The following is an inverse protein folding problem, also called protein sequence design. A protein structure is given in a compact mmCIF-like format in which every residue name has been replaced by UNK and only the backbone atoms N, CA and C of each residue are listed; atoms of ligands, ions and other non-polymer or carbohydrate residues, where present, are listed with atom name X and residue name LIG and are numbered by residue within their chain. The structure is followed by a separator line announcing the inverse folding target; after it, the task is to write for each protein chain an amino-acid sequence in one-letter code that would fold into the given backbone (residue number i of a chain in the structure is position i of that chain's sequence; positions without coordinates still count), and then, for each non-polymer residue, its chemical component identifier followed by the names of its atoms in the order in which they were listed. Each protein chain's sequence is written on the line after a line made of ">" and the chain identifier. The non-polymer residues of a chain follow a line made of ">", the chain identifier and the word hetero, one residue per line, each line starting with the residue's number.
data_IF_343372756467
#
_entry.id   IF_343372756467
#
_cell.length_a   1.000
_cell.length_b   1.000
_cell.length_c   1.000
_cell.angle_alpha   90.00
_cell.angle_beta   90.00
_cell.angle_gamma   90.00
#
_symmetry.space_group_name_H-M   'P 1'
#
loop_
_entity.id
_entity.type
_entity.pdbx_description
1 polymer ?
#
# COMPACT_ATOMS: atom_id res chain seq x y z
N UNK A 1 -34.02 -0.02 -15.73
CA UNK A 1 -32.95 -1.15 -15.23
C UNK A 1 -31.46 -0.23 -15.41
N UNK A 2 -31.95 0.72 -13.94
CA UNK A 2 -30.58 1.53 -13.51
C UNK A 2 -31.10 2.16 -11.97
N UNK A 3 -31.09 0.79 -10.95
CA UNK A 3 -31.71 1.62 -10.00
C UNK A 3 -30.56 1.09 -8.64
N UNK A 4 -29.19 0.65 -8.85
CA UNK A 4 -28.54 1.05 -7.47
C UNK A 4 -28.09 2.27 -7.43
N UNK A 5 -28.63 2.76 -6.23
CA UNK A 5 -27.92 4.42 -5.95
C UNK A 5 -26.72 3.97 -5.66
N UNK A 6 -25.73 4.73 -6.41
CA UNK A 6 -24.41 5.21 -6.56
C UNK A 6 -23.76 5.05 -4.79
N UNK A 7 -23.22 4.24 -3.84
CA UNK A 7 -23.28 4.53 -2.32
C UNK A 7 -22.26 6.17 -2.96
N UNK A 8 -22.39 6.94 -2.25
CA UNK A 8 -20.81 7.33 -1.57
C UNK A 8 -19.22 6.31 -1.55
N UNK A 9 -19.59 5.60 -0.96
CA UNK A 9 -18.49 4.43 -0.86
C UNK A 9 -17.84 3.88 -1.84
N UNK A 10 -18.99 4.33 -2.85
CA UNK A 10 -18.39 3.50 -4.36
C UNK A 10 -17.39 4.27 -4.91
N UNK A 11 -17.91 5.76 -4.71
CA UNK A 11 -16.97 6.28 -5.29
C UNK A 11 -15.82 7.19 -4.65
N UNK A 12 -16.00 6.87 -3.30
CA UNK A 12 -14.45 6.98 -2.90
C UNK A 12 -13.59 5.87 -2.97
N UNK A 13 -14.10 4.67 -2.95
CA UNK A 13 -13.28 3.28 -3.50
C UNK A 13 -12.56 3.62 -5.01
N UNK A 14 -13.06 3.73 -5.73
CA UNK A 14 -13.02 4.61 -7.55
C UNK A 14 -12.10 5.75 -7.41
N UNK A 15 -12.22 6.71 -6.80
CA UNK A 15 -11.77 7.63 -6.63
C UNK A 15 -9.83 7.77 -6.05
N UNK A 16 -10.08 7.00 -4.75
CA UNK A 16 -9.01 6.48 -4.15
C UNK A 16 -8.52 5.39 -4.56
N UNK A 17 -8.95 4.54 -5.69
CA UNK A 17 -8.29 3.47 -6.48
C UNK A 17 -7.39 3.97 -7.44
N UNK A 18 -8.18 4.70 -8.10
CA UNK A 18 -7.55 5.99 -9.40
C UNK A 18 -6.17 6.55 -8.88
N UNK A 19 -6.46 7.30 -7.86
CA UNK A 19 -5.55 7.90 -7.20
C UNK A 19 -4.15 7.12 -7.05
N UNK A 20 -4.46 6.21 -6.31
CA UNK A 20 -3.39 5.19 -6.10
C UNK A 20 -2.62 4.52 -7.39
N UNK A 21 -3.44 3.98 -8.61
CA UNK A 21 -2.63 3.92 -9.27
C UNK A 21 -2.05 5.18 -10.76
N UNK A 22 -2.65 6.18 -10.41
CA UNK A 22 -2.10 6.95 -10.99
C UNK A 22 -0.56 7.64 -10.16
N UNK A 23 -0.59 7.52 -9.22
CA UNK A 23 0.58 7.85 -8.31
C UNK A 23 1.67 7.17 -7.97
N UNK A 24 1.10 5.84 -7.94
CA UNK A 24 2.00 5.12 -7.47
C UNK A 24 2.97 4.99 -9.96
N UNK A 25 2.45 5.06 -10.36
CA UNK A 25 2.78 4.93 -11.79
C UNK A 25 3.68 6.44 -12.17
N UNK A 26 3.34 6.94 -11.81
CA UNK A 26 4.25 8.11 -11.87
C UNK A 26 5.54 8.19 -10.87
N UNK A 27 5.37 7.81 -9.84
CA UNK A 27 6.41 7.61 -8.80
C UNK A 27 7.70 6.63 -9.24
N UNK A 28 7.01 5.29 -10.02
CA UNK A 28 7.84 4.50 -10.97
C UNK A 28 8.33 5.42 -12.10
N UNK A 29 7.99 6.07 -12.55
CA UNK A 29 8.72 6.53 -13.94
C UNK A 29 9.49 7.56 -13.59
N UNK A 30 9.10 8.42 -12.35
CA UNK A 30 10.15 9.08 -12.01
C UNK A 30 11.92 8.29 -11.71
N UNK A 31 11.72 7.04 -10.41
CA UNK A 31 12.36 6.54 -10.51
C UNK A 31 13.51 5.66 -11.67
N UNK A 32 12.60 5.52 -12.59
CA UNK A 32 12.88 5.11 -14.02
C UNK A 32 14.14 6.39 -14.78
N UNK A 33 13.36 7.26 -14.28
CA UNK A 33 13.99 8.16 -15.02
C UNK A 33 15.10 8.87 -14.70
N UNK A 34 15.07 8.58 -13.01
CA UNK A 34 16.43 9.03 -12.16
C UNK A 34 17.50 8.36 -12.57
N UNK A 35 17.11 6.98 -12.94
CA UNK A 35 18.11 6.64 -13.08
C UNK A 35 19.61 6.64 -14.81
N UNK A 36 19.20 7.92 -15.24
CA UNK A 36 19.65 8.32 -16.03
C UNK A 36 21.08 9.74 -16.09
N UNK A 37 20.59 10.42 -14.90
CA UNK A 37 21.40 11.39 -14.71
C UNK A 37 21.83 11.84 -13.07
N UNK A 38 23.28 11.03 -12.66
CA UNK A 38 23.62 11.45 -11.40
C UNK A 38 23.78 12.91 -11.42
N UNK A 39 22.90 13.62 -10.83
CA UNK A 39 23.16 15.08 -10.35
C UNK A 39 21.90 15.07 -9.02
N UNK A 40 22.94 15.61 -8.08
CA UNK A 40 22.37 15.67 -6.27
C UNK A 40 21.41 16.89 -6.62
N UNK A 41 20.44 16.27 -6.55
CA UNK A 41 18.86 17.38 -6.88
C UNK A 41 18.31 16.60 -5.35
N UNK A 42 18.37 16.73 -4.60
CA UNK A 42 17.49 16.49 -3.42
C UNK A 42 16.00 15.51 -3.53
N UNK A 43 16.75 14.35 -3.03
CA UNK A 43 15.90 13.04 -2.36
C UNK A 43 14.58 13.45 -1.95
N UNK A 44 13.86 14.27 -1.70
CA UNK A 44 12.53 14.08 -0.49
C UNK A 44 11.13 14.58 -1.11
N UNK A 45 11.10 13.69 -2.25
CA UNK A 45 9.47 13.66 -2.46
C UNK A 45 8.62 12.56 -2.47
N UNK A 46 9.55 10.89 -2.28
CA UNK A 46 8.62 9.57 -2.44
C UNK A 46 8.04 9.04 -1.23
N UNK A 47 8.96 9.81 0.16
CA UNK A 47 8.66 9.11 1.42
C UNK A 47 7.33 9.36 2.08
N UNK A 48 6.99 10.77 2.22
CA UNK A 48 5.37 11.03 3.06
C UNK A 48 4.41 10.83 1.71
N UNK A 49 4.48 10.99 0.54
CA UNK A 49 3.76 10.29 -0.12
C UNK A 49 2.95 8.86 -0.06
N UNK A 50 4.16 7.83 0.20
CA UNK A 50 3.71 6.53 0.24
C UNK A 50 3.41 6.33 1.71
N UNK A 51 4.01 7.05 2.85
CA UNK A 51 3.13 6.97 3.88
C UNK A 51 1.60 7.95 4.07
N UNK A 52 1.43 8.38 3.55
CA UNK A 52 0.37 9.29 3.36
C UNK A 52 -0.73 8.43 2.36
N UNK A 53 -0.59 7.53 1.98
CA UNK A 53 -1.30 6.59 0.71
C UNK A 53 -1.11 5.46 1.88
N UNK A 54 -0.36 5.21 2.64
CA UNK A 54 -0.66 3.70 3.67
C UNK A 54 -1.63 4.51 4.31
N UNK A 55 -1.09 5.79 5.02
CA UNK A 55 -2.55 6.28 5.63
C UNK A 55 -4.17 6.32 5.25
N UNK A 56 -4.28 6.84 4.13
CA UNK A 56 -5.23 6.65 3.15
C UNK A 56 -6.27 5.64 3.24
N UNK A 57 -4.92 4.75 2.67
CA UNK A 57 -5.35 2.99 2.52
C UNK A 57 -6.18 2.39 3.66
N UNK A 58 -4.86 2.92 4.85
CA UNK A 58 -5.67 2.08 6.06
C UNK A 58 -6.62 2.40 6.90
N UNK A 59 -7.01 4.51 6.25
CA UNK A 59 -8.15 4.79 6.41
C UNK A 59 -9.82 4.26 5.89
N UNK A 60 -9.13 3.85 4.42
CA UNK A 60 -10.63 3.08 4.04
C UNK A 60 -10.63 1.58 4.25
N UNK A 61 -9.55 0.78 4.27
CA UNK A 61 -9.65 -0.14 5.15
C UNK A 61 -10.00 -0.25 6.22
N UNK A 62 -9.55 0.33 7.33
CA UNK A 62 -10.35 -0.10 8.54
C UNK A 62 -11.49 0.53 8.84
N UNK A 63 -11.99 1.81 7.96
CA UNK A 63 -13.88 1.65 7.58
C UNK A 63 -14.61 0.71 7.31
N UNK A 64 -14.01 0.21 6.58
CA UNK A 64 -15.09 -1.05 5.89
C UNK A 64 -14.95 -2.38 7.04
N UNK A 65 -13.85 -2.79 7.08
CA UNK A 65 -13.36 -3.78 8.47
C UNK A 65 -14.06 -3.33 9.21
N UNK A 66 -13.76 -2.24 10.26
CA UNK A 66 -15.03 -1.85 11.08
C UNK A 66 -16.07 -1.36 11.03
N UNK A 67 -16.74 -1.17 10.09
CA UNK A 67 -18.55 -1.23 9.62
C UNK A 67 -18.82 -2.32 9.84
N UNK A 68 -18.12 -3.85 8.64
CA UNK A 68 -18.62 -4.81 8.52
C UNK A 68 -18.38 -4.81 10.05
N UNK A 69 -17.79 -4.91 11.05
CA UNK A 69 -17.85 -5.41 12.24
C UNK A 69 -18.35 -4.76 13.19
N UNK A 70 -18.93 -3.04 13.21
CA UNK A 70 -20.07 -2.37 13.81
C UNK A 70 -21.49 -3.36 13.56
N UNK A 71 -21.48 -3.95 12.44
CA UNK A 71 -22.20 -4.51 11.79
C UNK A 71 -22.62 -5.89 12.64
N UNK A 72 -21.83 -6.35 13.15
CA UNK A 72 -21.40 -8.13 13.19
C UNK A 72 -21.33 -7.76 15.76
N UNK A 73 -20.57 -6.87 16.01
CA UNK A 73 -19.98 -6.39 17.00
C UNK A 73 -21.06 -5.05 18.07
N UNK A 74 -21.25 -6.42 19.14
CA UNK A 74 -22.09 -5.30 20.38
C UNK A 74 -21.03 -4.37 21.03
N UNK A 75 -19.96 -4.17 20.85
CA UNK A 75 -18.74 -3.30 21.84
C UNK A 75 -18.10 -2.50 20.58
N UNK A 76 -18.53 -1.28 20.21
CA UNK A 76 -17.87 -0.46 19.52
C UNK A 76 -16.91 -0.01 20.38
N UNK A 77 -16.97 -0.09 21.60
CA UNK A 77 -15.73 0.68 22.60
C UNK A 77 -14.62 0.31 22.13
N UNK A 78 -14.26 -1.44 21.97
CA UNK A 78 -13.07 -2.09 21.86
C UNK A 78 -12.57 -2.10 20.44
N UNK A 79 -13.46 -1.81 19.16
CA UNK A 79 -12.96 -1.43 17.89
C UNK A 79 -12.71 -0.11 17.71
N UNK A 80 -12.78 0.77 18.39
CA UNK A 80 -12.53 2.32 18.04
C UNK A 80 -11.31 2.34 18.90
N UNK A 81 -10.81 1.79 20.15
CA UNK A 81 -9.61 1.45 20.39
C UNK A 81 -9.03 1.07 19.60
N UNK A 82 -9.18 -0.17 19.32
CA UNK A 82 -8.57 -1.01 18.38
C UNK A 82 -7.55 -0.52 16.77
N UNK A 83 -8.93 0.51 16.72
CA UNK A 83 -8.41 1.74 15.28
C UNK A 83 -7.58 2.80 15.90
N UNK A 84 -7.50 3.04 17.23
CA UNK A 84 -6.78 4.59 17.97
C UNK A 84 -5.21 3.44 18.03
N UNK A 85 -5.17 2.30 18.74
CA UNK A 85 -4.29 1.91 19.00
C UNK A 85 -3.02 1.12 17.47
N UNK A 86 -4.46 0.82 16.24
CA UNK A 86 -3.68 1.05 15.14
C UNK A 86 -2.46 1.84 14.54
N UNK A 87 -3.29 3.14 14.12
CA UNK A 87 -2.89 4.21 13.97
C UNK A 87 -2.22 4.91 14.76
N UNK A 88 -1.56 4.48 16.11
CA UNK A 88 -0.81 5.10 16.53
C UNK A 88 0.60 4.44 16.73
N UNK A 89 0.52 2.77 16.58
CA UNK A 89 1.24 2.30 15.64
C UNK A 89 1.99 2.18 14.77
N UNK A 90 1.23 2.62 13.78
CA UNK A 90 1.37 3.47 12.19
C UNK A 90 2.31 4.13 12.49
N UNK A 91 1.76 4.93 13.02
CA UNK A 91 2.42 6.37 13.10
C UNK A 91 4.15 6.47 13.66
N UNK A 92 4.14 5.43 14.63
CA UNK A 92 5.46 5.34 15.47
C UNK A 92 6.44 4.41 14.27
N UNK A 93 5.73 4.03 13.84
CA UNK A 93 5.97 2.66 12.65
C UNK A 93 7.22 3.34 11.35
N UNK A 94 6.02 4.45 11.00
CA UNK A 94 6.26 4.84 9.80
C UNK A 94 7.85 5.82 9.06
N UNK A 95 8.17 5.98 10.08
CA UNK A 95 9.99 6.49 10.22
C UNK A 95 11.04 5.46 9.87
N UNK A 96 11.08 4.02 10.74
CA UNK A 96 12.08 3.22 10.79
C UNK A 96 11.46 2.32 9.61
N UNK A 97 10.36 1.97 9.29
CA UNK A 97 9.98 1.32 7.60
C UNK A 97 10.33 2.15 6.84
N UNK A 98 9.99 3.32 6.82
CA UNK A 98 10.57 4.29 5.51
C UNK A 98 11.97 4.61 5.14
N UNK A 99 12.60 4.30 6.11
CA UNK A 99 14.52 4.63 5.82
C UNK A 99 14.45 3.02 5.52
N UNK A 100 14.03 2.02 6.02
CA UNK A 100 14.21 0.81 5.61
C UNK A 100 14.04 0.71 4.27
N UNK A 101 12.67 1.21 3.52
CA UNK A 101 11.94 0.71 1.78
C UNK A 101 13.08 1.81 1.26
N UNK A 102 13.70 2.90 1.50
CA UNK A 102 14.29 3.98 0.92
C UNK A 102 16.29 3.39 1.10
N UNK A 103 16.38 2.61 1.66
CA UNK A 103 17.78 1.82 1.56
C UNK A 103 17.76 0.48 0.46
N UNK A 104 16.57 0.14 0.26
CA UNK A 104 16.21 -0.58 -0.46
C UNK A 104 15.44 -0.66 -1.68
N UNK A 105 15.54 -0.30 -2.93
CA UNK A 105 15.59 -0.12 -4.10
C UNK A 105 14.14 -1.10 -4.68
N UNK A 106 14.75 -2.45 -4.17
CA UNK A 106 13.82 -3.50 -5.02
C UNK A 106 12.25 -3.68 -4.25
N UNK A 107 12.83 -3.12 -2.85
CA UNK A 107 11.30 -3.05 -1.80
C UNK A 107 10.59 -1.77 -2.00
N UNK A 108 11.25 -0.48 -2.03
CA UNK A 108 10.39 0.70 -2.46
C UNK A 108 9.60 0.21 -4.25
N UNK A 109 10.32 -0.48 -5.31
CA UNK A 109 9.72 -0.87 -5.81
C UNK A 109 8.49 -1.58 -5.77
N UNK A 110 8.57 -2.94 -5.21
CA UNK A 110 7.99 -3.89 -4.62
C UNK A 110 6.70 -3.10 -3.97
N UNK A 111 6.96 -2.27 -2.84
CA UNK A 111 5.35 -1.50 -2.04
C UNK A 111 4.77 -0.50 -2.91
N UNK A 112 5.49 0.27 -4.55
CA UNK A 112 4.79 1.03 -5.33
C UNK A 112 3.78 -0.02 -6.48
N UNK A 113 4.68 -1.27 -6.20
CA UNK A 113 3.73 -2.42 -7.13
C UNK A 113 2.30 -2.74 -6.71
N UNK A 114 2.35 -3.27 -4.83
CA UNK A 114 1.40 -3.59 -4.47
C UNK A 114 0.64 -2.24 -4.38
N UNK A 115 1.24 -1.01 -4.60
CA UNK A 115 0.13 0.34 -4.35
C UNK A 115 -1.06 0.18 -5.19
N UNK A 116 -0.20 -0.45 -6.82
CA UNK A 116 -1.14 -0.31 -7.81
C UNK A 116 -2.39 -1.73 -7.99
N UNK A 117 -1.40 -2.61 -6.80
CA UNK A 117 -2.28 -4.06 -7.13
C UNK A 117 -3.50 -3.65 -5.89
N UNK A 118 -3.80 -2.67 -5.08
CA UNK A 118 -4.60 -2.46 -4.26
C UNK A 118 -5.39 -1.25 -4.69
N UNK A 119 -5.19 -0.23 -5.38
CA UNK A 119 -5.58 0.76 -6.45
C UNK A 119 -6.66 0.38 -7.43
N UNK A 120 -5.86 -0.75 -7.93
CA UNK A 120 -7.42 -1.79 -9.06
C UNK A 120 -7.79 -2.73 -8.24
N UNK A 121 -7.76 -3.38 -6.97
CA UNK A 121 -8.66 -4.09 -6.40
C UNK A 121 -9.79 -2.63 -5.92
N UNK A 122 -9.65 -1.71 -5.11
CA UNK A 122 -10.20 -0.59 -4.79
C UNK A 122 -11.46 0.11 -6.00
N UNK A 123 -10.54 0.10 -7.14
CA UNK A 123 -11.58 0.15 -8.31
C UNK A 123 -12.38 -0.88 -8.43
N UNK A 124 -11.91 -2.03 -8.82
CA UNK A 124 -12.61 -3.22 -8.77
C UNK A 124 -13.90 -3.37 -7.44
N UNK A 125 -13.80 -2.93 -6.43
CA UNK A 125 -14.79 -3.04 -5.65
C UNK A 125 -15.59 -2.07 -5.20
N UNK A 126 -15.27 -0.97 -6.01
CA UNK A 126 -16.15 0.30 -6.39
C UNK A 126 -16.61 0.01 -7.33
N UNK A 127 -16.85 -0.53 -8.44
CA UNK A 127 -17.68 -0.81 -9.50
C UNK A 127 -18.47 -2.28 -9.42
N UNK A 128 -18.25 -2.86 -8.30
CA UNK A 128 -19.34 -3.66 -7.49
C UNK A 128 -18.16 -5.27 -7.76
N UNK A 129 -17.29 -5.20 -8.82
CA UNK A 129 -16.87 -6.54 -8.77
C UNK A 129 -15.64 -6.83 -7.80
N UNK A 130 -16.23 -7.74 -6.62
CA UNK A 130 -15.54 -7.95 -4.88
C UNK A 130 -14.83 -9.36 -5.60
N UNK A 131 -13.12 -8.77 -5.28
CA UNK A 131 -12.22 -9.68 -5.61
C UNK A 131 -12.26 -10.06 -4.45
N UNK A 132 -11.82 -11.12 -3.81
CA UNK A 132 -11.72 -11.72 -2.59
C UNK A 132 -10.46 -11.37 -2.42
N UNK A 133 -10.42 -10.80 -1.19
CA UNK A 133 -9.00 -9.66 -0.43
C UNK A 133 -7.94 -11.03 -0.23
N UNK A 134 -8.13 -12.49 -0.25
CA UNK A 134 -7.04 -13.58 0.05
C UNK A 134 -6.45 -13.60 -1.31
N UNK A 135 -6.57 -13.49 -2.44
CA UNK A 135 -5.88 -13.17 -3.54
C UNK A 135 -4.53 -12.27 -3.39
N UNK A 136 -5.28 -11.02 -3.42
CA UNK A 136 -4.28 -9.65 -2.99
C UNK A 136 -2.79 -10.38 -1.67
N UNK A 137 -4.01 -10.94 -0.63
CA UNK A 137 -2.66 -10.44 0.35
C UNK A 137 -1.90 -12.29 0.04
N UNK A 138 -2.20 -13.34 -0.46
CA UNK A 138 -1.62 -14.18 -1.58
C UNK A 138 -0.38 -13.62 -2.28
N UNK A 139 -0.69 -12.89 -2.63
CA UNK A 139 0.17 -12.00 -4.12
C UNK A 139 1.59 -11.27 -3.56
N UNK A 140 0.90 -10.80 -2.32
CA UNK A 140 1.74 -10.08 -1.64
C UNK A 140 2.61 -10.48 -0.81
N UNK A 141 2.45 -12.07 0.16
CA UNK A 141 3.22 -12.47 0.76
C UNK A 141 4.19 -13.51 0.06
N UNK A 142 3.42 -14.15 -1.44
CA UNK A 142 4.41 -14.41 -2.42
C UNK A 142 5.83 -13.71 -2.67
N UNK A 143 5.47 -12.31 -3.38
CA UNK A 143 6.16 -11.77 -3.74
C UNK A 143 7.14 -10.98 -2.37
N UNK A 144 6.93 -11.22 -1.41
CA UNK A 144 8.17 -10.38 -0.46
C UNK A 144 8.43 -11.48 -0.03
N UNK A 145 8.38 -12.73 -0.20
CA UNK A 145 8.89 -13.76 0.02
C UNK A 145 10.10 -14.05 -1.18
N UNK A 146 9.94 -13.98 -2.42
CA UNK A 146 10.85 -14.20 -3.82
C UNK A 146 11.45 -13.02 -3.65
N UNK A 147 11.36 -11.91 -2.85
CA UNK A 147 11.82 -10.93 -2.62
C UNK A 147 13.31 -11.00 -1.59
N UNK A 148 12.62 -11.60 -0.50
CA UNK A 148 13.57 -11.90 1.04
C UNK A 148 14.96 -12.98 0.11
N UNK A 149 14.46 -13.77 -0.64
CA UNK A 149 15.30 -14.65 -1.28
C UNK A 149 16.22 -14.07 -2.28
N UNK A 150 15.59 -13.25 -3.13
CA UNK A 150 16.51 -12.14 -4.11
C UNK A 150 17.51 -11.81 -2.92
N UNK A 151 17.31 -11.18 -1.82
CA UNK A 151 18.36 -10.53 -1.31
C UNK A 151 19.06 -10.89 -0.38
N UNK A 152 18.59 -11.95 -0.02
CA UNK A 152 19.67 -13.63 1.02
C UNK A 152 21.05 -13.63 -0.21
N UNK A 153 20.07 -14.17 -1.97
CA UNK A 153 20.95 -14.55 -2.93
C UNK A 153 22.18 -13.69 -2.95
N UNK A 154 21.69 -12.80 -2.89
CA UNK A 154 22.50 -11.25 -3.12
C UNK A 154 23.70 -11.02 -2.29
N UNK A 155 23.03 -11.29 -1.17
CA UNK A 155 23.75 -11.27 0.10
C UNK A 155 25.21 -12.41 0.11
N UNK A 156 24.79 -13.24 -0.61
CA UNK A 156 25.19 -14.59 -0.19
C UNK A 156 26.47 -14.65 -1.47
N UNK A 157 25.95 -14.31 -2.61
CA UNK A 157 26.90 -14.01 -3.85
C UNK A 157 28.33 -12.40 -3.53
N UNK A 158 27.90 -11.73 -2.84
CA UNK A 158 28.90 -10.61 -2.38
C UNK A 158 29.53 -11.52 -1.25
N UNK A 159 29.49 -12.05 -0.41
CA UNK A 159 30.42 -12.80 0.02
C UNK A 159 31.69 -13.80 -0.80
N UNK A 160 30.87 -14.27 -1.56
CA UNK A 160 32.15 -15.66 -2.11
C UNK A 160 33.10 -14.32 -3.25
N UNK A 161 32.84 -12.93 -3.05
CA UNK A 161 33.13 -12.48 -4.22
C UNK A 161 34.37 -11.70 -3.34
N UNK A 162 34.17 -11.43 -2.23
CA UNK A 162 35.60 -10.70 -1.38
C UNK A 162 36.60 -11.98 -0.41
#
# INVERSE_FOLDING_TARGET
>A
VFGEEISWRDIVLIAGGLFLIGKATMEIDHDLEGGRKSTPTRLWGGFGVVIAQIAVIDIVFSLDSVITAVGMARHIEVMVAAIVIAILVMLLAAEPVGRFVAAHPTIKMLALSFLILVGVMLVADGVGLHIPKGYLYFAMAFALGVETLNLLARKARARKRG
#
